data_IF_248525302801
#
_entry.id   IF_248525302801
#
_cell.length_a   1.000
_cell.length_b   1.000
_cell.length_c   1.000
_cell.angle_alpha   90.00
_cell.angle_beta   90.00
_cell.angle_gamma   90.00
#
_symmetry.space_group_name_H-M   'P 1'
#
loop_
_entity.id
_entity.type
_entity.pdbx_description
1 polymer ?
#
# COMPACT_ATOMS: atom_id res chain seq x y z
N UNK A 1 13.85 -5.07 -9.47
CA UNK A 1 15.02 -5.04 -9.06
C UNK A 1 16.18 -4.26 -9.23
N UNK A 2 16.68 -4.14 -10.17
CA UNK A 2 18.08 -4.09 -11.09
C UNK A 2 18.15 -2.22 -10.54
N UNK A 3 16.74 -1.42 -10.23
CA UNK A 3 16.93 -0.20 -9.83
C UNK A 3 17.29 -0.15 -8.40
N UNK A 4 17.08 -1.28 -7.57
CA UNK A 4 17.39 -1.27 -6.01
C UNK A 4 18.92 -1.34 -5.86
N UNK A 5 19.40 -2.37 -7.22
CA UNK A 5 21.03 -2.32 -7.26
C UNK A 5 21.89 -1.38 -7.01
N UNK A 6 21.10 -0.53 -8.71
CA UNK A 6 21.51 0.52 -8.97
C UNK A 6 21.70 1.43 -7.84
N UNK A 7 20.65 1.66 -7.25
CA UNK A 7 20.75 2.92 -6.48
C UNK A 7 21.46 2.60 -4.90
N UNK A 8 21.78 1.57 -4.70
CA UNK A 8 22.64 1.11 -4.05
C UNK A 8 23.96 1.44 -4.17
N UNK A 9 24.54 0.78 -5.53
CA UNK A 9 25.93 0.86 -6.05
C UNK A 9 26.45 2.23 -6.48
N UNK A 10 24.90 3.40 -7.14
CA UNK A 10 25.52 4.50 -7.13
C UNK A 10 25.43 5.48 -5.59
N UNK A 11 24.84 5.12 -4.31
CA UNK A 11 24.85 5.62 -3.63
C UNK A 11 24.69 7.38 -3.35
N UNK A 12 23.78 7.88 -4.48
CA UNK A 12 23.10 9.07 -4.23
C UNK A 12 22.32 8.97 -3.84
N UNK A 13 21.08 8.13 -3.35
CA UNK A 13 19.94 8.21 -2.55
C UNK A 13 20.09 7.82 -1.43
N UNK A 14 19.41 8.53 -0.11
CA UNK A 14 19.57 8.37 1.03
C UNK A 14 18.34 7.43 1.19
N UNK A 15 17.37 7.50 0.79
CA UNK A 15 16.48 7.27 1.29
C UNK A 15 15.41 6.78 -0.29
N UNK A 16 14.57 5.56 0.14
CA UNK A 16 13.37 4.67 -1.21
C UNK A 16 12.41 5.24 -0.43
N UNK A 17 11.44 5.46 -1.38
CA UNK A 17 9.48 5.55 -1.05
C UNK A 17 9.28 4.31 -1.50
N UNK A 18 8.67 3.51 -1.19
CA UNK A 18 8.16 2.16 -1.11
C UNK A 18 6.52 2.34 -1.08
N UNK A 19 6.00 1.98 -2.02
CA UNK A 19 5.02 2.03 -2.42
C UNK A 19 4.44 0.70 -2.98
N UNK A 20 3.41 -0.20 -1.99
CA UNK A 20 2.60 -1.46 -2.01
C UNK A 20 2.42 -1.67 -3.93
N UNK A 21 1.63 -0.41 -4.67
CA UNK A 21 1.17 -0.80 -5.94
C UNK A 21 1.85 -0.73 -6.87
N UNK A 22 3.19 0.53 -6.57
CA UNK A 22 4.34 0.25 -7.65
C UNK A 22 5.64 -0.64 -7.49
N UNK A 23 5.59 -1.57 -6.34
CA UNK A 23 6.73 -2.58 -6.33
C UNK A 23 6.28 -3.90 -6.39
N UNK A 24 4.79 -4.06 -6.74
CA UNK A 24 4.15 -5.52 -7.09
C UNK A 24 3.40 -5.68 -6.08
N UNK A 25 2.81 -5.80 -4.87
CA UNK A 25 2.38 -5.93 -3.90
C UNK A 25 3.44 -6.38 -2.89
N UNK A 26 2.94 -7.51 -1.73
CA UNK A 26 3.60 -7.15 -0.45
C UNK A 26 5.23 -8.15 -0.74
N UNK A 27 5.28 -9.75 -1.67
CA UNK A 27 6.12 -10.40 -1.58
C UNK A 27 7.10 -9.30 -1.95
N UNK A 28 7.02 -8.52 -2.96
CA UNK A 28 8.81 -8.01 -3.68
C UNK A 28 8.63 -6.74 -3.20
N UNK A 29 7.51 -6.07 -2.48
CA UNK A 29 8.04 -4.73 -1.51
C UNK A 29 8.85 -5.13 -0.26
N UNK A 30 8.39 -6.28 0.33
CA UNK A 30 9.34 -6.47 1.32
C UNK A 30 10.94 -6.96 1.03
N UNK A 31 10.81 -7.74 -0.17
CA UNK A 31 12.22 -8.41 -0.53
C UNK A 31 13.19 -6.84 -1.06
N UNK A 32 12.39 -5.60 -1.94
CA UNK A 32 12.95 -4.46 -1.77
C UNK A 32 13.38 -4.08 -0.61
N UNK A 33 12.71 -3.98 0.25
CA UNK A 33 12.66 -3.37 2.09
C UNK A 33 14.26 -4.21 2.52
N UNK A 34 13.81 -5.51 2.67
CA UNK A 34 14.94 -6.37 2.95
C UNK A 34 16.32 -6.02 2.37
N UNK A 35 16.07 -6.03 0.75
CA UNK A 35 17.49 -5.38 0.75
C UNK A 35 18.62 -3.81 0.76
N UNK A 36 17.41 -2.92 0.58
CA UNK A 36 17.43 -1.87 1.76
C UNK A 36 17.94 -1.56 3.12
N UNK A 37 17.89 -2.73 4.01
CA UNK A 37 18.49 -2.52 5.12
C UNK A 37 19.47 -3.40 5.10
N UNK A 38 19.72 -4.35 3.95
CA UNK A 38 20.67 -4.78 4.36
C UNK A 38 22.10 -3.63 3.84
N UNK A 39 21.65 -2.70 2.89
CA UNK A 39 22.57 -1.92 2.57
C UNK A 39 22.78 -0.93 3.30
N UNK A 40 22.51 -0.15 4.23
CA UNK A 40 21.99 0.74 5.54
C UNK A 40 21.27 1.61 4.71
N UNK A 41 20.71 1.33 3.62
CA UNK A 41 19.42 2.51 3.16
C UNK A 41 18.20 2.80 3.85
N UNK A 42 17.26 4.04 4.09
CA UNK A 42 16.76 4.45 4.71
C UNK A 42 15.51 4.14 4.00
N UNK A 43 14.45 3.74 4.42
CA UNK A 43 12.85 3.75 3.36
C UNK A 43 11.90 4.12 4.49
N UNK A 44 11.04 4.71 3.40
CA UNK A 44 9.63 5.25 3.96
C UNK A 44 8.56 4.05 3.37
N UNK A 45 7.60 3.86 3.93
CA UNK A 45 5.93 3.45 3.46
C UNK A 45 5.28 4.38 2.85
N UNK A 46 5.65 4.65 1.48
CA UNK A 46 4.47 5.54 1.00
C UNK A 46 3.09 4.83 0.31
N UNK A 47 2.29 5.61 -0.09
CA UNK A 47 1.07 5.34 -0.76
C UNK A 47 0.49 5.86 -2.18
N UNK A 48 -0.05 5.10 -2.63
CA UNK A 48 -0.38 6.04 -3.81
C UNK A 48 -1.54 7.09 -3.87
N UNK A 49 -1.59 8.01 -4.42
CA UNK A 49 -2.38 9.26 -4.66
C UNK A 49 -3.62 8.87 -5.37
N UNK A 50 -4.60 8.23 -4.36
CA UNK A 50 -6.26 8.33 -4.58
C UNK A 50 -6.81 6.75 -4.86
N UNK A 51 -5.83 5.79 -3.61
CA UNK A 51 -5.77 4.48 -3.33
C UNK A 51 -7.15 4.43 -2.71
N UNK A 52 -7.91 3.10 -3.02
CA UNK A 52 -9.09 2.43 -2.16
C UNK A 52 -8.62 2.22 -0.86
N UNK A 53 -9.56 1.78 0.16
CA UNK A 53 -9.32 1.43 1.37
C UNK A 53 -8.76 0.46 1.29
N UNK A 54 -9.41 -0.74 0.59
CA UNK A 54 -8.29 -2.02 -0.19
C UNK A 54 -6.39 -1.77 0.11
N UNK A 55 -6.59 -0.85 -0.54
CA UNK A 55 -4.75 -0.33 -0.90
C UNK A 55 -4.28 0.13 0.29
N UNK A 56 -5.10 1.27 1.03
CA UNK A 56 -4.74 1.48 2.14
C UNK A 56 -4.71 0.59 3.22
N UNK A 57 -5.68 -0.56 3.85
CA UNK A 57 -5.47 -2.02 4.45
C UNK A 57 -4.25 -2.39 4.57
N UNK A 58 -4.03 -2.58 2.97
CA UNK A 58 -2.39 -3.46 2.49
C UNK A 58 -1.67 -2.29 3.37
N UNK A 59 -1.42 -1.00 2.76
CA UNK A 59 -0.60 -0.34 3.18
C UNK A 59 0.18 -0.03 4.62
N UNK A 60 -1.61 -0.25 5.45
CA UNK A 60 -1.41 -0.24 7.19
C UNK A 60 -0.67 -1.86 7.69
N UNK A 61 -0.81 -2.79 7.18
CA UNK A 61 -0.35 -3.87 7.27
C UNK A 61 0.89 -4.03 7.00
N UNK A 62 1.78 -3.27 5.70
CA UNK A 62 3.14 -3.71 5.44
C UNK A 62 4.00 -2.18 6.25
N UNK A 63 3.16 -1.04 6.42
CA UNK A 63 3.41 -0.26 7.90
C UNK A 63 4.11 -1.09 9.03
N UNK A 64 2.93 -1.10 9.24
CA UNK A 64 2.89 -2.17 10.44
C UNK A 64 4.34 -3.19 10.81
N UNK A 65 3.94 -4.03 9.90
CA UNK A 65 5.39 -5.43 9.54
C UNK A 65 6.55 -4.74 9.36
N UNK A 66 6.59 -3.29 8.87
CA UNK A 66 8.35 -2.19 8.76
C UNK A 66 8.28 -1.52 9.45
N UNK A 67 7.94 -1.31 11.10
CA UNK A 67 8.39 -0.44 11.56
C UNK A 67 9.36 -0.07 11.86
N UNK A 68 10.47 -0.15 10.89
CA UNK A 68 11.41 0.69 11.08
C UNK A 68 11.93 1.63 10.14
N UNK A 69 10.59 1.71 9.01
CA UNK A 69 10.29 2.82 8.32
C UNK A 69 10.93 4.25 8.76
N UNK A 70 11.08 5.23 8.20
CA UNK A 70 11.17 6.83 8.59
C UNK A 70 10.26 7.60 8.57
N UNK A 71 9.23 7.35 7.77
CA UNK A 71 8.57 7.76 7.03
C UNK A 71 7.07 6.55 7.08
N UNK A 72 5.57 7.22 7.33
CA UNK A 72 4.28 6.36 7.03
C UNK A 72 3.60 7.52 6.28
N UNK A 73 3.39 6.91 4.98
CA UNK A 73 2.37 7.75 4.04
C UNK A 73 0.91 6.82 3.91
N UNK A 74 -0.41 7.39 3.53
CA UNK A 74 -1.53 6.35 3.03
C UNK A 74 -2.82 6.42 4.15
N UNK A 75 -4.06 5.64 3.89
CA UNK A 75 -5.16 5.89 4.85
C UNK A 75 -5.65 7.32 4.10
N UNK A 76 -5.35 7.49 3.19
CA UNK A 76 -5.79 8.97 2.32
C UNK A 76 -7.82 8.50 1.80
N UNK A 77 -8.34 7.15 1.69
CA UNK A 77 -9.53 6.49 0.97
C UNK A 77 -10.34 8.01 1.88
N UNK A 78 -10.93 8.06 2.78
CA UNK A 78 -11.67 8.51 3.08
C UNK A 78 -11.76 10.59 2.59
N UNK A 79 -10.59 10.92 2.60
CA UNK A 79 -10.17 12.30 2.41
C UNK A 79 -10.06 12.57 0.56
N UNK A 80 -9.72 11.42 -0.24
CA UNK A 80 -9.70 11.49 -1.87
C UNK A 80 -10.41 11.28 -2.73
N UNK A 81 -11.14 9.98 -2.18
CA UNK A 81 -12.28 9.47 -2.77
C UNK A 81 -13.96 9.97 -2.48
N UNK A 82 -14.46 10.03 -3.61
CA UNK A 82 -15.79 10.62 -3.34
C UNK A 82 -16.59 9.18 -2.61
N UNK A 83 -15.82 8.08 -3.61
CA UNK A 83 -16.78 6.68 -2.72
C UNK A 83 -16.15 5.95 -2.98
N UNK A 84 -15.84 4.67 -1.69
CA UNK A 84 -14.56 3.71 -2.06
C UNK A 84 -15.41 2.39 -2.18
N UNK A 85 -14.75 1.02 -2.30
CA UNK A 85 -15.32 -0.34 -2.81
C UNK A 85 -15.24 -0.70 -1.01
N UNK A 86 -14.72 -0.34 -0.19
CA UNK A 86 -14.47 -0.92 1.32
C UNK A 86 -15.59 -0.23 2.00
N UNK A 87 -16.03 -1.22 2.84
CA UNK A 87 -17.63 -0.24 3.74
C UNK A 87 -16.58 0.47 5.30
N UNK A 88 -15.48 -0.27 5.35
CA UNK A 88 -14.69 1.13 6.34
C UNK A 88 -14.15 1.41 5.50
N UNK A 89 -13.63 2.77 6.15
CA UNK A 89 -12.30 3.47 6.14
C UNK A 89 -11.32 3.24 7.16
N UNK A 90 -10.25 3.35 6.07
CA UNK A 90 -8.83 2.97 6.58
C UNK A 90 -8.41 4.32 6.94
N UNK A 91 -8.51 5.30 7.69
CA UNK A 91 -8.29 6.89 7.59
C UNK A 91 -7.46 6.38 9.16
N UNK A 92 -6.41 7.67 9.27
CA UNK A 92 -5.65 7.89 10.65
C UNK A 92 -6.32 8.60 11.24
N UNK A 93 -6.45 8.33 11.98
CA UNK A 93 -6.70 9.20 13.77
C UNK A 93 -6.13 10.33 13.91
N UNK A 94 -6.61 11.50 14.46
CA UNK A 94 -5.80 12.62 15.00
C UNK A 94 -4.41 12.11 15.38
N UNK A 95 -3.51 13.55 14.84
CA UNK A 95 -2.25 13.02 15.07
C UNK A 95 -1.53 11.92 14.32
N UNK A 96 -2.40 11.34 13.44
CA UNK A 96 -1.73 10.26 12.23
C UNK A 96 -1.53 9.07 12.81
N UNK A 97 -2.25 8.61 13.98
CA UNK A 97 -2.52 7.33 14.46
C UNK A 97 -3.42 6.66 14.14
N UNK A 98 -2.43 5.43 13.61
CA UNK A 98 -3.22 4.32 12.99
C UNK A 98 -2.24 2.83 13.29
N UNK A 99 -3.16 2.33 13.67
CA UNK A 99 -2.88 0.78 14.47
C UNK A 99 -3.36 -0.54 13.68
N UNK A 100 -3.31 -1.49 14.04
CA UNK A 100 -3.58 -2.37 13.15
C UNK A 100 -4.73 -3.14 13.47
N UNK A 101 -5.53 -2.90 12.03
CA UNK A 101 -6.90 -3.07 11.60
C UNK A 101 -7.60 -4.21 11.98
N UNK A 102 -8.94 -4.41 12.47
CA UNK A 102 -9.48 -5.51 13.20
C UNK A 102 -9.78 -6.62 12.30
N UNK A 103 -10.42 -7.64 12.72
CA UNK A 103 -10.87 -8.99 12.14
C UNK A 103 -9.64 -9.60 11.49
N UNK A 104 -9.78 -10.29 10.13
CA UNK A 104 -9.28 -11.44 9.26
C UNK A 104 -8.55 -10.90 7.83
N UNK A 105 -7.62 -11.09 6.97
CA UNK A 105 -7.34 -10.61 5.91
C UNK A 105 -6.44 -9.48 6.35
N UNK A 106 -6.74 -8.23 5.21
CA UNK A 106 -6.73 -7.17 6.04
C UNK A 106 -7.67 -6.35 6.36
N UNK A 107 -8.58 -6.72 7.40
CA UNK A 107 -9.20 -6.15 7.93
C UNK A 107 -10.46 -5.23 7.79
N UNK A 108 -10.65 -5.28 6.37
CA UNK A 108 -11.82 -4.84 5.86
C UNK A 108 -12.66 -5.37 5.11
N UNK A 109 -14.05 -5.21 4.76
CA UNK A 109 -15.18 -5.75 4.02
C UNK A 109 -15.51 -5.02 2.89
N UNK A 110 -15.74 -5.67 1.86
CA UNK A 110 -16.32 -5.18 0.34
C UNK A 110 -17.29 -5.06 0.10
N UNK A 111 -17.44 -3.66 -0.17
CA UNK A 111 -18.60 -3.45 -0.47
C UNK A 111 -19.22 -3.94 -1.89
N UNK A 112 -19.86 -5.03 -2.07
CA UNK A 112 -20.85 -5.33 -3.27
C UNK A 112 -21.65 -4.60 -3.68
N UNK A 113 -22.09 -3.61 -3.14
CA UNK A 113 -23.45 -2.33 -3.65
C UNK A 113 -22.37 -1.48 -4.86
N UNK A 114 -21.10 -0.88 -3.86
CA UNK A 114 -20.27 0.26 -4.40
C UNK A 114 -19.63 -0.53 -5.67
N UNK A 115 -19.25 -1.91 -5.53
CA UNK A 115 -18.30 -2.39 -6.12
C UNK A 115 -19.34 -2.57 -8.06
N UNK A 116 -19.94 -2.91 -7.82
CA UNK A 116 -21.24 -3.39 -8.82
C UNK A 116 -21.58 -1.75 -9.28
N UNK A 117 -21.63 -0.77 -9.28
CA UNK A 117 -22.05 0.42 -8.92
C UNK A 117 -20.80 1.19 -9.61
N UNK A 118 -19.55 1.39 -9.28
CA UNK A 118 -18.49 1.47 -9.71
C UNK A 118 -17.65 1.15 -10.67
N UNK A 119 -18.48 -0.36 -10.99
CA UNK A 119 -17.70 -0.67 -12.09
C UNK A 119 -17.86 0.07 -13.52
N UNK A 120 -16.71 -0.29 -14.24
CA UNK A 120 -17.03 0.02 -15.67
C UNK A 120 -17.51 -1.00 -16.36
N UNK A 121 -19.25 -0.67 -17.10
CA UNK A 121 -19.81 -1.82 -17.77
C UNK A 121 -19.00 -2.47 -19.17
N UNK A 122 -18.22 -1.27 -19.83
CA UNK A 122 -17.63 -2.19 -20.83
C UNK A 122 -16.69 -2.60 -21.17
N UNK A 123 -16.39 -3.01 -20.13
CA UNK A 123 -14.87 -3.43 -19.71
C UNK A 123 -14.97 -5.02 -19.10
N UNK A 124 -15.33 -5.68 -19.90
CA UNK A 124 -16.01 -6.91 -19.42
C UNK A 124 -14.39 -8.07 -19.99
N UNK A 125 -13.87 -8.31 -18.63
CA UNK A 125 -12.74 -9.45 -18.73
C UNK A 125 -12.80 -10.96 -18.45
N UNK A 126 -12.74 -11.74 -19.07
CA UNK A 126 -13.03 -12.84 -18.74
C UNK A 126 -11.42 -13.54 -18.45
N UNK A 127 -11.30 -13.65 -17.26
CA UNK A 127 -9.74 -14.61 -16.53
C UNK A 127 -9.96 -16.05 -16.58
N UNK A 128 -9.68 -16.47 -17.19
CA UNK A 128 -9.55 -18.44 -16.81
C UNK A 128 -8.14 -18.25 -16.12
N UNK A 129 -8.81 -19.01 -15.03
CA UNK A 129 -7.90 -19.60 -13.63
C UNK A 129 -6.54 -20.08 -14.59
N UNK A 130 -5.14 -20.25 -14.09
CA UNK A 130 -3.97 -20.48 -14.48
C UNK A 130 -4.17 -22.71 -14.12
#
# INVERSE_FOLDING_TARGET
FSDMERIAEEGYYEMVNMRLSKCGGFRNSLKMIDYLRDHGISFQVGCQLGESGLLSAAGRALSLLCSDAVYYDGSYDEFLLQENVTLEHVSFGPGGEAGPLKGHGLGVEISHRNLERLRDPSTAVTMSRP
#
